data_IF_924243768540
#
_entry.id   IF_924243768540
#
_cell.length_a   1.000
_cell.length_b   1.000
_cell.length_c   1.000
_cell.angle_alpha   90.00
_cell.angle_beta   90.00
_cell.angle_gamma   90.00
#
_symmetry.space_group_name_H-M   'P 1'
#
loop_
_entity.id
_entity.type
_entity.pdbx_description
1 polymer ?
#
# COMPACT_ATOMS: atom_id res chain seq x y z
N UNK A 1 -33.29 38.38 -31.53
CA UNK A 1 -32.58 37.61 -30.30
C UNK A 1 -32.31 36.40 -30.89
N UNK A 2 -30.96 36.32 -31.30
CA UNK A 2 -30.07 34.98 -31.97
C UNK A 2 -29.98 33.68 -30.68
N UNK A 3 -30.59 33.10 -30.28
CA UNK A 3 -29.84 32.27 -29.11
C UNK A 3 -29.47 31.22 -29.78
N UNK A 4 -27.44 31.19 -29.68
CA UNK A 4 -26.53 30.27 -30.13
C UNK A 4 -26.55 28.89 -29.20
N UNK A 5 -27.24 28.01 -30.02
CA UNK A 5 -27.18 26.58 -28.87
C UNK A 5 -25.96 26.30 -29.33
N UNK A 6 -24.87 26.03 -28.22
CA UNK A 6 -23.89 25.61 -28.46
C UNK A 6 -23.62 24.02 -28.04
N UNK A 7 -23.76 23.35 -29.53
CA UNK A 7 -23.58 21.99 -29.60
C UNK A 7 -22.49 21.51 -28.13
N UNK A 8 -22.53 20.56 -27.29
CA UNK A 8 -21.24 20.32 -26.65
C UNK A 8 -21.04 18.75 -27.57
N UNK A 9 -20.32 19.19 -27.76
CA UNK A 9 -19.32 17.89 -28.77
C UNK A 9 -18.99 16.82 -27.84
N UNK A 10 -19.43 15.76 -27.67
CA UNK A 10 -19.46 14.53 -27.26
C UNK A 10 -18.83 13.31 -28.16
N UNK A 11 -18.24 12.56 -27.25
CA UNK A 11 -17.56 11.15 -27.97
C UNK A 11 -18.10 10.46 -29.04
N UNK A 12 -19.52 10.68 -29.16
CA UNK A 12 -20.17 10.38 -30.51
C UNK A 12 -19.64 10.26 -31.38
N UNK A 13 -19.27 11.81 -31.49
CA UNK A 13 -18.88 12.35 -32.93
C UNK A 13 -17.92 12.51 -33.29
N UNK A 14 -16.29 11.39 -32.66
CA UNK A 14 -15.51 10.82 -32.93
C UNK A 14 -15.37 9.60 -33.84
N UNK A 15 -15.20 9.92 -34.87
CA UNK A 15 -15.11 8.94 -35.92
C UNK A 15 -13.55 8.43 -36.40
N UNK A 16 -13.60 7.32 -36.50
CA UNK A 16 -11.91 6.80 -37.01
C UNK A 16 -11.29 8.07 -38.14
N UNK A 17 -12.38 8.98 -38.92
CA UNK A 17 -11.41 9.74 -39.85
C UNK A 17 -11.14 11.06 -39.21
N UNK A 18 -11.68 11.14 -37.92
CA UNK A 18 -11.24 13.11 -37.06
C UNK A 18 -10.62 12.29 -36.04
N UNK A 19 -9.52 11.04 -36.05
CA UNK A 19 -8.63 10.16 -34.58
C UNK A 19 -7.70 11.59 -34.44
N UNK A 20 -6.89 12.07 -35.70
CA UNK A 20 -6.27 13.47 -35.28
C UNK A 20 -6.79 14.60 -35.32
N UNK A 21 -7.57 15.01 -34.81
CA UNK A 21 -8.31 16.33 -34.58
C UNK A 21 -8.05 16.59 -32.41
N UNK A 22 -7.10 17.52 -32.73
CA UNK A 22 -6.79 17.57 -31.14
C UNK A 22 -8.15 17.51 -30.20
N UNK A 23 -9.43 17.71 -30.59
CA UNK A 23 -10.78 17.92 -29.44
C UNK A 23 -10.72 16.72 -29.62
N UNK A 24 -11.06 15.50 -30.46
CA UNK A 24 -11.28 13.91 -30.20
C UNK A 24 -10.20 13.42 -29.62
N UNK A 25 -8.84 13.58 -29.31
CA UNK A 25 -7.87 13.29 -29.05
C UNK A 25 -7.65 13.67 -26.91
N UNK A 26 -8.35 15.10 -27.19
CA UNK A 26 -8.44 15.64 -25.58
C UNK A 26 -9.75 14.65 -24.96
N UNK A 27 -10.68 14.52 -25.69
CA UNK A 27 -11.74 13.73 -24.92
C UNK A 27 -11.66 12.15 -24.95
N UNK A 28 -11.25 11.44 -26.24
CA UNK A 28 -10.51 10.09 -25.70
C UNK A 28 -9.32 10.33 -24.32
N UNK A 29 -8.60 10.97 -24.40
CA UNK A 29 -7.63 10.95 -22.77
C UNK A 29 -8.38 11.11 -21.70
N UNK A 30 -9.40 12.11 -22.22
CA UNK A 30 -10.28 12.55 -20.34
C UNK A 30 -11.00 11.25 -20.36
N UNK A 31 -11.75 10.32 -21.64
CA UNK A 31 -12.61 9.35 -20.83
C UNK A 31 -11.72 8.04 -20.36
N UNK A 32 -10.49 7.74 -21.04
CA UNK A 32 -9.56 6.92 -20.47
C UNK A 32 -9.10 7.32 -18.61
N UNK A 33 -9.14 8.51 -18.40
CA UNK A 33 -8.31 9.05 -17.41
C UNK A 33 -10.07 8.73 -16.15
N UNK A 34 -10.79 8.88 -16.73
CA UNK A 34 -12.22 8.42 -15.64
C UNK A 34 -12.41 7.25 -15.89
N UNK A 35 -12.16 6.31 -16.34
CA UNK A 35 -12.05 5.17 -16.97
C UNK A 35 -11.21 4.60 -15.55
N UNK A 36 -10.29 4.65 -15.81
CA UNK A 36 -8.93 4.17 -15.22
C UNK A 36 -9.39 4.78 -13.76
N UNK A 37 -9.94 5.91 -13.23
CA UNK A 37 -9.85 6.42 -11.45
C UNK A 37 -11.75 5.54 -11.64
N UNK A 38 -12.40 5.11 -12.00
CA UNK A 38 -13.15 4.49 -11.85
C UNK A 38 -12.76 2.88 -11.46
N UNK A 39 -11.96 2.51 -12.37
CA UNK A 39 -11.04 1.21 -11.92
C UNK A 39 -10.19 1.04 -10.17
N UNK A 40 -9.75 2.24 -10.48
CA UNK A 40 -9.04 2.34 -8.88
C UNK A 40 -10.08 2.45 -8.07
N UNK A 41 -11.19 3.07 -8.01
CA UNK A 41 -11.82 3.41 -6.67
C UNK A 41 -12.60 1.83 -6.85
N UNK A 42 -12.94 1.33 -8.30
CA UNK A 42 -13.56 -0.43 -7.65
C UNK A 42 -12.19 -1.36 -6.94
N UNK A 43 -11.44 -1.22 -7.12
CA UNK A 43 -10.38 -1.92 -6.50
C UNK A 43 -9.94 -1.54 -5.25
N UNK A 44 -10.00 -0.15 -4.71
CA UNK A 44 -9.64 0.22 -3.37
C UNK A 44 -11.07 -0.25 -2.70
N UNK A 45 -12.01 -0.23 -3.14
CA UNK A 45 -13.70 -0.41 -2.35
C UNK A 45 -13.45 -2.21 -2.16
N UNK A 46 -12.73 -2.90 -3.09
CA UNK A 46 -12.92 -4.17 -2.44
C UNK A 46 -11.67 -4.60 -1.52
N UNK A 47 -10.15 -3.75 -1.49
CA UNK A 47 -9.29 -3.60 -0.45
C UNK A 47 -9.78 -3.03 0.45
N UNK A 48 -10.74 -2.03 1.11
CA UNK A 48 -11.24 -1.69 1.62
C UNK A 48 -12.00 -2.59 2.63
N UNK A 49 -12.46 -3.41 2.30
CA UNK A 49 -13.20 -4.56 2.95
C UNK A 49 -11.81 -5.35 4.28
N UNK A 50 -10.76 -5.46 3.59
CA UNK A 50 -9.56 -6.42 4.02
C UNK A 50 -9.10 -5.11 5.02
N UNK A 51 -8.29 -4.14 4.32
CA UNK A 51 -7.56 -2.67 5.22
C UNK A 51 -8.03 -1.31 4.41
N UNK A 52 -8.02 -0.76 5.75
CA UNK A 52 -8.65 1.06 5.75
C UNK A 52 -7.88 1.20 4.42
N UNK A 53 -8.09 2.28 3.84
CA UNK A 53 -7.26 3.39 3.15
C UNK A 53 -6.49 4.24 3.80
N UNK A 54 -5.60 5.25 3.41
CA UNK A 54 -4.33 5.40 4.13
C UNK A 54 -5.17 6.98 4.44
N UNK A 55 -6.32 7.61 3.62
CA UNK A 55 -6.85 8.87 4.12
C UNK A 55 -7.80 8.85 5.30
N UNK A 56 -8.28 7.04 5.46
CA UNK A 56 -9.23 7.11 6.49
C UNK A 56 -9.09 7.78 7.88
N UNK A 57 -9.74 8.66 8.31
CA UNK A 57 -9.39 9.69 9.80
C UNK A 57 -9.24 8.55 10.66
N UNK A 58 -9.89 7.17 10.70
CA UNK A 58 -9.77 6.17 11.77
C UNK A 58 -8.71 4.86 11.61
N UNK A 59 -8.15 5.12 9.95
CA UNK A 59 -6.84 4.25 9.94
C UNK A 59 -5.99 3.72 10.96
N UNK A 60 -5.33 4.51 11.44
CA UNK A 60 -4.46 3.92 12.96
C UNK A 60 -5.61 2.61 13.66
N UNK A 61 -6.61 3.64 14.20
CA UNK A 61 -7.52 2.41 15.06
C UNK A 61 -8.03 1.35 13.91
N UNK A 62 -8.46 1.21 13.02
CA UNK A 62 -8.48 0.30 11.83
C UNK A 62 -7.31 -0.81 11.79
N UNK A 63 -5.88 -0.52 11.83
CA UNK A 63 -4.84 -0.86 11.20
C UNK A 63 -4.34 -1.76 12.73
N UNK A 64 -4.78 -0.75 14.18
CA UNK A 64 -4.62 -1.71 15.56
C UNK A 64 -5.68 -2.89 15.46
N UNK A 65 -6.47 -2.76 15.22
CA UNK A 65 -7.29 -3.85 15.71
C UNK A 65 -7.07 -5.28 14.90
N UNK A 66 -6.22 -5.19 13.76
CA UNK A 66 -6.05 -6.41 12.97
C UNK A 66 -4.82 -7.00 13.28
N UNK A 67 -5.10 -8.57 13.64
CA UNK A 67 -4.45 -9.27 14.48
C UNK A 67 -2.77 -9.35 14.17
N UNK A 68 -2.82 -9.17 12.95
CA UNK A 68 -1.29 -9.35 12.11
C UNK A 68 -0.51 -7.85 13.17
N UNK A 69 -1.36 -6.64 13.50
CA UNK A 69 -0.36 -5.72 13.83
C UNK A 69 -0.59 -5.77 15.67
N UNK A 70 -2.19 -6.18 16.08
CA UNK A 70 -2.10 -6.11 16.94
C UNK A 70 -1.19 -6.93 18.20
N UNK A 71 -0.85 -8.26 17.44
CA UNK A 71 0.21 -9.22 18.38
C UNK A 71 1.65 -8.36 17.69
N UNK A 72 1.85 -7.76 17.75
CA UNK A 72 3.10 -6.52 16.96
C UNK A 72 2.96 -5.01 18.61
N UNK A 73 2.22 -5.32 19.38
CA UNK A 73 2.34 -4.73 20.36
C UNK A 73 3.68 -4.93 21.42
N UNK A 74 3.51 -4.05 22.31
CA UNK A 74 4.62 -4.20 23.12
C UNK A 74 3.93 -4.35 24.61
N UNK A 75 3.79 -5.47 25.21
CA UNK A 75 3.46 -5.88 26.47
C UNK A 75 3.54 -5.10 27.81
N UNK A 76 4.42 -3.72 27.51
CA UNK A 76 4.35 -2.51 28.46
C UNK A 76 5.21 -3.28 29.76
N UNK A 77 5.59 -4.27 29.67
CA UNK A 77 6.43 -5.11 30.86
C UNK A 77 7.92 -4.35 30.80
N UNK A 78 8.40 -3.26 32.08
CA UNK A 78 9.76 -2.86 31.82
C UNK A 78 10.48 -4.40 32.60
N UNK A 79 11.68 -4.80 31.33
CA UNK A 79 12.16 -5.96 31.29
C UNK A 79 13.78 -5.09 32.40
N UNK A 80 14.20 -5.72 32.78
CA UNK A 80 15.77 -5.20 33.34
C UNK A 80 16.74 -5.48 32.20
N UNK A 81 17.28 -4.61 32.24
CA UNK A 81 18.46 -4.52 31.26
C UNK A 81 19.35 -5.42 31.19
N UNK A 82 19.46 -5.81 32.53
CA UNK A 82 20.69 -7.16 32.59
C UNK A 82 19.67 -8.49 32.29
N UNK A 83 18.86 -8.63 32.42
CA UNK A 83 17.98 -9.74 32.41
C UNK A 83 17.79 -9.88 30.66
N UNK A 84 17.23 -8.99 30.16
CA UNK A 84 17.09 -8.73 28.41
C UNK A 84 18.09 -9.40 28.15
N UNK A 85 19.67 -8.75 28.08
CA UNK A 85 20.79 -8.33 27.59
C UNK A 85 21.02 -9.90 27.79
N UNK A 86 20.83 -10.73 28.65
CA UNK A 86 21.27 -12.18 28.78
C UNK A 86 20.31 -13.40 28.22
N UNK A 87 19.18 -13.03 27.82
CA UNK A 87 17.91 -13.97 27.08
C UNK A 87 18.37 -13.63 25.53
N UNK A 88 18.37 -12.21 25.18
CA UNK A 88 19.33 -12.23 23.79
C UNK A 88 20.77 -12.71 23.24
N UNK A 89 21.29 -12.66 24.66
CA UNK A 89 23.06 -13.41 24.51
C UNK A 89 22.84 -14.91 24.33
N UNK A 90 21.33 -15.64 24.34
CA UNK A 90 21.36 -17.14 24.22
C UNK A 90 19.97 -17.48 23.60
N UNK A 91 19.01 -16.28 23.30
CA UNK A 91 18.00 -16.78 22.31
C UNK A 91 18.87 -16.92 20.93
N UNK A 92 17.68 -17.39 19.59
CA UNK A 92 18.00 -17.22 18.44
C UNK A 92 17.66 -15.52 17.92
N UNK A 93 17.97 -15.27 16.86
CA UNK A 93 17.58 -13.73 16.41
C UNK A 93 16.00 -13.82 15.93
N UNK A 94 15.39 -12.92 17.13
CA UNK A 94 14.14 -12.74 16.63
C UNK A 94 14.27 -11.27 16.00
N UNK A 95 13.40 -10.85 15.14
CA UNK A 95 12.91 -9.24 15.25
C UNK A 95 11.76 -8.50 15.86
N UNK A 96 12.35 -7.59 16.50
CA UNK A 96 11.64 -6.39 17.57
C UNK A 96 10.19 -6.67 16.86
N UNK A 97 9.00 -6.49 17.69
CA UNK A 97 8.04 -5.93 17.46
C UNK A 97 7.61 -4.85 16.43
N UNK A 98 8.30 -3.63 16.80
CA UNK A 98 8.16 -2.75 15.82
C UNK A 98 8.87 -2.96 13.80
N UNK A 99 9.95 -4.01 14.17
CA UNK A 99 10.51 -4.77 13.35
C UNK A 99 9.49 -5.39 12.52
N UNK A 100 8.72 -6.34 12.97
CA UNK A 100 7.50 -7.65 12.86
C UNK A 100 6.04 -6.07 12.14
N UNK A 101 6.23 -5.49 12.66
CA UNK A 101 5.00 -4.46 11.92
C UNK A 101 5.27 -4.00 10.85
N UNK A 102 6.73 -3.41 10.62
CA UNK A 102 7.26 -2.41 9.72
C UNK A 102 7.13 -3.81 8.46
N UNK A 103 7.58 -5.30 8.37
CA UNK A 103 7.57 -6.37 7.89
C UNK A 103 5.78 -6.65 7.42
N UNK A 104 4.80 -6.59 8.34
CA UNK A 104 3.26 -6.90 8.08
C UNK A 104 3.01 -5.82 6.99
N UNK A 105 3.12 -4.63 7.41
CA UNK A 105 2.81 -3.53 7.11
C UNK A 105 3.25 -2.90 5.53
N UNK A 106 4.09 -3.95 4.96
CA UNK A 106 5.27 -3.78 3.43
C UNK A 106 4.96 -5.13 2.88
N UNK A 107 3.95 -5.63 3.41
CA UNK A 107 3.79 -7.35 3.25
C UNK A 107 3.23 -7.11 1.67
N UNK A 108 3.14 -7.85 0.55
CA UNK A 108 2.30 -7.97 -0.51
C UNK A 108 0.64 -8.46 -0.18
N UNK A 109 0.44 -8.94 1.02
CA UNK A 109 -0.88 -8.77 1.57
C UNK A 109 -1.85 -7.42 2.01
N UNK A 110 -1.11 -6.31 2.10
CA UNK A 110 -1.40 -5.17 2.68
C UNK A 110 -1.44 -4.14 0.90
N UNK A 111 -2.34 -2.96 0.54
CA UNK A 111 -2.40 -2.77 -0.32
C UNK A 111 -1.17 -1.71 0.10
N UNK A 112 -0.29 -1.10 1.21
CA UNK A 112 0.52 -0.61 1.58
C UNK A 112 1.92 -0.65 0.80
N UNK A 113 2.43 0.22 0.59
CA UNK A 113 3.50 0.12 -0.76
C UNK A 113 5.01 0.74 -0.20
N UNK A 114 4.77 2.10 0.54
CA UNK A 114 5.27 2.71 1.42
C UNK A 114 4.97 3.42 2.73
N UNK A 115 6.07 3.62 3.19
CA UNK A 115 6.03 3.98 4.95
C UNK A 115 7.63 4.76 5.11
N UNK A 116 7.49 5.49 6.04
CA UNK A 116 8.57 6.48 6.79
C UNK A 116 8.93 5.73 7.89
N UNK A 117 10.36 5.43 7.85
CA UNK A 117 10.45 4.76 9.25
C UNK A 117 11.33 5.78 9.74
N UNK A 118 11.05 6.28 11.11
CA UNK A 118 11.68 8.19 11.75
C UNK A 118 11.53 7.31 13.02
N UNK A 119 12.25 6.56 13.33
CA UNK A 119 13.16 5.91 14.44
C UNK A 119 14.44 6.57 15.13
N UNK A 120 14.82 6.81 16.03
CA UNK A 120 16.70 7.13 16.87
C UNK A 120 17.08 6.37 16.11
N UNK A 121 18.52 6.56 16.61
CA UNK A 121 19.89 5.97 16.17
C UNK A 121 19.75 4.40 16.88
N UNK A 122 20.36 3.64 16.63
CA UNK A 122 20.19 2.13 17.21
C UNK A 122 19.04 1.42 17.09
N UNK A 123 17.76 1.73 16.83
CA UNK A 123 16.63 1.07 16.54
C UNK A 123 16.63 -0.35 16.02
N UNK A 124 17.47 -0.41 14.91
CA UNK A 124 17.55 -1.40 13.80
C UNK A 124 16.69 -1.23 12.73
N UNK A 125 16.39 0.30 12.16
CA UNK A 125 16.04 0.59 10.97
C UNK A 125 16.67 -0.24 9.90
N UNK A 126 17.84 -0.88 10.10
CA UNK A 126 18.31 -1.30 8.51
C UNK A 126 17.81 -3.33 9.12
N UNK A 127 17.83 -3.63 9.79
CA UNK A 127 17.08 -4.79 9.91
C UNK A 127 15.32 -4.92 9.68
N UNK A 128 14.74 -3.75 9.94
CA UNK A 128 13.45 -3.61 9.42
C UNK A 128 13.23 -3.97 8.02
N UNK A 129 14.57 -2.90 6.98
CA UNK A 129 14.43 -2.79 5.77
C UNK A 129 14.73 -4.58 5.66
N UNK A 130 15.89 -5.14 5.81
CA UNK A 130 16.43 -6.15 5.43
C UNK A 130 15.35 -7.37 5.87
N UNK A 131 14.07 -7.30 6.81
CA UNK A 131 12.79 -8.02 7.24
C UNK A 131 11.94 -7.88 5.90
N UNK A 132 11.65 -6.78 5.31
CA UNK A 132 10.99 -6.46 4.68
C UNK A 132 11.64 -6.90 2.48
N UNK A 133 12.58 -6.75 2.60
CA UNK A 133 13.41 -7.42 0.98
C UNK A 133 12.82 -8.68 1.61
N UNK A 134 13.70 -9.98 2.52
CA UNK A 134 13.28 -11.19 2.86
C UNK A 134 12.27 -11.55 2.35
N UNK A 135 11.05 -10.77 3.32
CA UNK A 135 9.58 -11.13 2.73
C UNK A 135 9.49 -11.00 0.99
N UNK A 136 9.40 -10.36 0.51
CA UNK A 136 9.32 -9.41 -1.20
C UNK A 136 10.27 -10.76 -1.61
N UNK A 137 11.58 -11.18 -1.69
CA UNK A 137 11.92 -11.59 -2.06
C UNK A 137 11.79 -13.69 -2.04
N UNK A 138 10.76 -13.84 -0.82
CA UNK A 138 10.33 -15.19 -0.69
C UNK A 138 9.08 -15.40 -1.51
N UNK A 139 8.42 -13.95 -1.65
CA UNK A 139 7.31 -13.88 -2.41
C UNK A 139 7.83 -13.98 -3.94
N UNK A 140 8.88 -13.13 -4.21
CA UNK A 140 9.07 -13.48 -5.73
C UNK A 140 9.71 -14.78 -6.39
N UNK A 141 10.27 -15.41 -5.39
CA UNK A 141 10.55 -17.18 -5.43
C UNK A 141 9.53 -17.95 -5.40
N UNK A 142 8.21 -17.86 -4.88
CA UNK A 142 7.43 -18.45 -5.40
C UNK A 142 6.45 -18.36 -6.47
N UNK A 143 6.23 -16.67 -6.87
CA UNK A 143 5.60 -16.78 -8.69
C UNK A 143 6.86 -17.13 -9.61
N UNK A 144 7.76 -17.40 -9.39
CA UNK A 144 8.58 -17.89 -10.54
C UNK A 144 9.10 -19.00 -10.79
N UNK A 145 8.10 -20.10 -9.65
CA UNK A 145 8.00 -21.48 -10.00
C UNK A 145 6.74 -21.90 -10.13
N UNK A 146 5.63 -20.86 -10.24
CA UNK A 146 4.20 -20.47 -10.74
C UNK A 146 4.53 -20.97 -12.23
N UNK A 147 5.29 -20.01 -12.87
CA UNK A 147 6.06 -19.64 -14.18
C UNK A 147 6.63 -20.56 -15.15
N UNK A 148 7.03 -22.08 -14.33
CA UNK A 148 7.46 -22.96 -15.26
C UNK A 148 6.71 -23.99 -15.24
#
# INVERSE_FOLDING_TARGET
>A
MSQTISQEFTTSDCNENNLYDTKCNKLLLKKELLERQELEKQDNEQSDALYPDINDPNFIVKIAEKKEFNDTQYDGSQKDIETFADESKKGDFELAPHQIFVKNYLSFQTPYNSLLLYHQLGTGKTCSAIGVCEEMRDYLRELSLIHI
#
